data_IF_984257257681
#
_entry.id   IF_984257257681
#
_cell.length_a   1.000
_cell.length_b   1.000
_cell.length_c   1.000
_cell.angle_alpha   90.00
_cell.angle_beta   90.00
_cell.angle_gamma   90.00
#
_symmetry.space_group_name_H-M   'P 1'
#
loop_
_entity.id
_entity.type
_entity.pdbx_description
1 polymer ?
#
# COMPACT_ATOMS: atom_id res chain seq x y z
N UNK A 1 15.72 -10.54 -77.08
CA UNK A 1 15.55 -10.40 -75.87
C UNK A 1 15.12 -10.89 -74.61
N UNK A 2 15.47 -10.67 -73.56
CA UNK A 2 15.39 -11.31 -72.02
C UNK A 2 16.63 -12.30 -72.15
N UNK A 3 17.65 -12.39 -71.24
CA UNK A 3 18.83 -12.96 -70.54
C UNK A 3 17.64 -14.48 -70.05
N UNK A 4 18.70 -15.63 -69.22
CA UNK A 4 19.92 -15.54 -69.04
C UNK A 4 19.68 -15.25 -67.48
N UNK A 5 20.03 -16.38 -66.56
CA UNK A 5 20.94 -17.83 -66.70
C UNK A 5 20.93 -18.50 -65.68
N UNK A 6 20.86 -20.10 -65.85
CA UNK A 6 21.56 -20.99 -64.63
C UNK A 6 22.01 -20.33 -63.42
N UNK A 7 22.08 -21.71 -62.67
CA UNK A 7 21.51 -22.79 -62.41
C UNK A 7 22.35 -23.60 -60.76
N UNK A 8 21.77 -24.81 -60.36
CA UNK A 8 22.36 -25.64 -59.50
C UNK A 8 23.37 -25.00 -58.38
N UNK A 9 22.78 -26.05 -56.72
CA UNK A 9 23.46 -25.41 -55.86
C UNK A 9 24.14 -26.66 -55.05
N UNK A 10 25.56 -26.90 -54.92
CA UNK A 10 25.96 -27.87 -53.94
C UNK A 10 26.52 -27.66 -52.18
N UNK A 11 27.11 -28.44 -51.49
CA UNK A 11 26.92 -28.58 -50.25
C UNK A 11 27.49 -28.27 -48.76
N UNK A 12 27.77 -29.27 -48.11
CA UNK A 12 28.52 -29.07 -46.60
C UNK A 12 28.91 -27.88 -45.83
N UNK A 13 29.32 -28.05 -44.31
CA UNK A 13 29.24 -29.32 -43.46
C UNK A 13 29.06 -29.00 -42.22
N UNK A 14 29.44 -29.22 -41.05
CA UNK A 14 29.28 -31.33 -40.74
C UNK A 14 30.09 -31.68 -40.03
N UNK A 15 29.12 -32.40 -38.89
CA UNK A 15 29.46 -33.20 -37.45
C UNK A 15 29.87 -32.45 -36.27
N UNK A 16 29.68 -33.16 -34.62
CA UNK A 16 29.27 -34.43 -34.56
C UNK A 16 28.90 -35.10 -33.57
N UNK A 17 28.45 -36.12 -33.40
CA UNK A 17 28.60 -36.97 -31.57
C UNK A 17 27.92 -38.53 -31.61
N UNK A 18 28.17 -39.08 -31.00
CA UNK A 18 27.92 -40.49 -31.08
C UNK A 18 27.05 -41.20 -30.11
N UNK A 19 26.71 -42.46 -30.59
CA UNK A 19 25.43 -43.38 -29.76
C UNK A 19 25.85 -44.56 -29.46
N UNK A 20 26.43 -45.24 -28.40
CA UNK A 20 26.39 -46.90 -27.68
C UNK A 20 26.36 -46.61 -26.45
N UNK A 21 25.93 -47.82 -25.67
CA UNK A 21 25.45 -48.21 -24.69
C UNK A 21 24.84 -49.32 -24.54
N UNK A 22 24.80 -50.62 -23.35
CA UNK A 22 25.13 -50.25 -22.02
C UNK A 22 26.61 -51.15 -21.89
N UNK A 23 27.24 -51.70 -20.98
CA UNK A 23 26.08 -52.33 -19.20
C UNK A 23 27.14 -53.25 -18.29
N UNK A 24 26.90 -53.08 -17.23
CA UNK A 24 27.28 -53.83 -16.07
C UNK A 24 28.26 -54.55 -15.69
N UNK A 25 29.40 -53.44 -15.13
CA UNK A 25 29.64 -53.04 -13.41
C UNK A 25 29.83 -54.97 -12.20
N UNK A 26 30.73 -54.45 -11.46
CA UNK A 26 30.74 -55.29 -10.46
C UNK A 26 32.33 -54.60 -9.45
N UNK A 27 31.86 -54.98 -7.92
CA UNK A 27 33.11 -55.23 -7.22
C UNK A 27 33.99 -53.91 -6.97
N UNK A 28 34.13 -52.84 -5.99
CA UNK A 28 34.93 -52.32 -5.61
C UNK A 28 35.17 -51.50 -4.10
N UNK A 29 35.53 -52.11 -3.27
CA UNK A 29 35.58 -51.00 -1.81
C UNK A 29 36.53 -51.06 -1.42
N UNK A 30 36.77 -49.51 -0.89
CA UNK A 30 37.13 -49.59 0.54
C UNK A 30 36.48 -48.94 1.39
N UNK A 31 36.43 -49.17 2.88
CA UNK A 31 37.16 -49.00 3.93
C UNK A 31 36.67 -47.35 4.13
N UNK A 32 35.85 -47.42 5.59
CA UNK A 32 35.45 -45.87 6.29
C UNK A 32 36.40 -45.22 7.17
N UNK A 33 37.24 -44.68 7.62
CA UNK A 33 37.43 -44.19 8.43
C UNK A 33 36.81 -42.54 8.99
N UNK A 34 36.63 -42.69 10.78
CA UNK A 34 35.61 -40.95 10.71
C UNK A 34 36.46 -40.13 11.87
N UNK A 35 37.13 -38.90 12.09
CA UNK A 35 37.86 -38.51 12.33
C UNK A 35 37.26 -37.10 13.48
N UNK A 36 37.11 -37.14 14.72
CA UNK A 36 37.31 -36.19 16.16
C UNK A 36 36.01 -35.45 15.87
N UNK A 37 35.14 -35.16 16.72
CA UNK A 37 34.49 -34.25 17.88
C UNK A 37 34.97 -33.22 18.31
N UNK A 38 34.95 -32.24 18.90
CA UNK A 38 35.39 -31.75 20.11
C UNK A 38 34.95 -31.81 21.58
N UNK A 39 35.72 -32.19 22.32
CA UNK A 39 35.99 -32.52 23.75
C UNK A 39 35.31 -31.08 24.39
N UNK A 40 34.58 -31.16 25.42
CA UNK A 40 34.04 -29.89 26.35
C UNK A 40 34.61 -30.10 27.13
N UNK A 41 35.63 -29.28 27.44
CA UNK A 41 36.25 -29.00 29.06
C UNK A 41 35.25 -28.91 30.18
N UNK A 42 35.37 -29.51 31.20
CA UNK A 42 34.16 -28.99 32.36
C UNK A 42 34.81 -28.18 33.36
N UNK A 43 34.78 -27.06 33.53
CA UNK A 43 35.74 -25.86 34.71
C UNK A 43 34.20 -25.15 35.03
N UNK A 44 34.06 -25.24 36.49
CA UNK A 44 33.10 -23.78 37.07
C UNK A 44 31.31 -24.16 37.22
N UNK A 45 31.09 -24.26 38.16
CA UNK A 45 29.37 -24.02 38.36
C UNK A 45 28.83 -22.94 38.02
N UNK A 46 28.22 -22.62 37.45
CA UNK A 46 27.60 -20.94 37.45
C UNK A 46 26.48 -20.46 38.75
N UNK A 47 26.84 -19.95 39.62
CA UNK A 47 25.83 -19.81 41.07
C UNK A 47 24.73 -19.02 40.40
N UNK A 48 23.78 -19.65 40.27
CA UNK A 48 22.47 -18.94 39.73
C UNK A 48 21.99 -17.99 40.76
N UNK A 49 22.19 -16.75 40.69
CA UNK A 49 21.78 -15.74 41.71
C UNK A 49 20.16 -15.59 40.90
N UNK A 50 18.80 -16.00 42.05
CA UNK A 50 18.06 -15.66 41.79
C UNK A 50 17.66 -14.05 41.97
N UNK A 51 17.52 -12.97 40.88
CA UNK A 51 17.51 -12.03 40.61
C UNK A 51 15.76 -11.62 40.93
N UNK A 52 15.06 -12.40 41.71
CA UNK A 52 13.81 -12.31 42.05
C UNK A 52 13.49 -10.71 42.98
N UNK A 53 13.02 -9.92 42.02
CA UNK A 53 12.77 -8.59 43.24
C UNK A 53 11.52 -8.17 43.53
N UNK A 54 11.42 -8.86 45.14
CA UNK A 54 10.55 -8.45 46.41
C UNK A 54 9.66 -8.10 46.24
N UNK A 55 9.27 -6.69 45.06
CA UNK A 55 8.60 -5.32 44.98
C UNK A 55 8.18 -5.03 43.63
N UNK A 56 6.82 -4.81 43.71
CA UNK A 56 6.20 -5.03 42.52
C UNK A 56 6.53 -3.34 42.19
N UNK A 57 6.87 -3.10 40.95
CA UNK A 57 7.01 -1.54 40.21
C UNK A 57 5.81 -0.74 40.54
N UNK A 58 6.08 0.77 40.80
CA UNK A 58 4.91 1.76 40.91
C UNK A 58 4.33 1.21 39.41
N UNK A 59 3.04 1.74 39.25
CA UNK A 59 2.60 1.41 37.90
C UNK A 59 2.91 2.77 37.20
N UNK A 60 3.86 2.91 36.44
CA UNK A 60 4.22 3.94 35.84
C UNK A 60 3.14 4.56 34.84
N UNK A 61 3.25 6.03 34.79
CA UNK A 61 2.25 6.57 34.63
C UNK A 61 2.26 6.29 32.70
N UNK A 62 0.44 6.31 32.35
CA UNK A 62 0.51 5.58 31.27
C UNK A 62 0.53 6.39 30.42
N UNK A 63 2.04 6.94 29.47
CA UNK A 63 2.33 8.00 28.60
C UNK A 63 2.15 7.89 27.40
N UNK A 64 0.93 8.35 26.87
CA UNK A 64 0.67 8.29 24.92
C UNK A 64 1.19 7.40 24.67
N UNK A 65 0.77 6.37 23.79
CA UNK A 65 1.24 5.84 22.56
C UNK A 65 2.14 6.75 21.91
N UNK A 66 1.78 8.13 21.26
CA UNK A 66 2.63 9.01 20.67
C UNK A 66 4.11 9.43 21.29
N UNK A 67 3.79 9.17 22.84
CA UNK A 67 5.37 9.66 23.32
C UNK A 67 6.20 8.38 23.57
N UNK A 68 5.87 6.59 23.36
CA UNK A 68 6.27 5.63 23.30
C UNK A 68 7.00 5.73 21.76
N UNK A 69 6.19 6.10 20.73
CA UNK A 69 6.13 5.68 19.56
C UNK A 69 8.14 6.91 19.20
N UNK A 70 7.32 8.02 20.18
CA UNK A 70 9.02 9.11 20.08
C UNK A 70 10.15 8.60 20.26
N UNK A 71 9.97 8.27 21.63
CA UNK A 71 11.13 7.32 22.42
C UNK A 71 11.81 6.43 21.63
N UNK A 72 10.82 5.14 20.93
CA UNK A 72 10.96 4.07 20.17
C UNK A 72 12.04 4.69 18.84
N UNK A 73 10.89 5.75 17.65
CA UNK A 73 11.88 6.15 16.95
C UNK A 73 12.98 7.19 17.08
N UNK A 74 13.20 7.84 17.96
CA UNK A 74 14.46 8.51 18.53
C UNK A 74 15.16 7.43 18.13
N UNK A 75 15.70 6.26 19.38
CA UNK A 75 16.56 5.31 19.25
C UNK A 75 16.77 4.44 18.09
N UNK A 76 15.85 3.79 16.88
CA UNK A 76 15.66 3.59 16.15
C UNK A 76 16.26 4.53 14.97
N UNK A 77 16.15 5.82 14.77
CA UNK A 77 16.66 6.65 14.12
C UNK A 77 18.17 7.07 14.23
N UNK A 78 18.44 7.06 15.53
CA UNK A 78 19.90 7.19 15.80
C UNK A 78 20.46 6.07 15.50
N UNK A 79 20.24 5.02 15.33
CA UNK A 79 21.17 3.58 15.01
C UNK A 79 21.09 3.45 13.42
N UNK A 80 19.78 4.17 12.72
CA UNK A 80 19.65 3.85 11.04
C UNK A 80 20.72 5.54 11.03
N UNK A 81 21.12 6.13 11.59
CA UNK A 81 22.41 7.65 11.23
C UNK A 81 23.42 6.33 11.24
N UNK A 82 23.50 6.01 12.20
CA UNK A 82 25.49 5.08 12.38
C UNK A 82 25.29 4.39 11.17
N UNK A 83 24.10 3.79 11.23
CA UNK A 83 24.29 2.31 9.74
C UNK A 83 24.76 3.09 8.23
N UNK A 84 23.81 4.15 8.24
CA UNK A 84 23.97 5.39 7.00
C UNK A 84 25.25 5.73 6.92
N UNK A 85 25.61 6.00 8.29
CA UNK A 85 27.44 6.48 7.69
C UNK A 85 28.00 5.77 7.56
N UNK A 86 28.16 4.51 7.96
CA UNK A 86 29.37 3.33 7.98
C UNK A 86 28.78 2.57 6.32
N UNK A 87 27.50 2.60 5.95
CA UNK A 87 27.56 2.16 4.47
C UNK A 87 28.08 3.67 3.27
N UNK A 88 27.93 4.76 3.89
CA UNK A 88 28.53 5.88 3.16
C UNK A 88 29.56 5.95 3.06
N UNK A 89 30.13 5.34 4.21
CA UNK A 89 31.92 4.96 4.44
C UNK A 89 32.60 4.24 3.27
N UNK A 90 31.78 2.85 3.59
CA UNK A 90 32.19 2.00 2.55
C UNK A 90 32.31 1.66 1.01
N UNK A 91 30.74 2.83 0.59
CA UNK A 91 30.71 2.83 -0.42
C UNK A 91 31.53 4.15 -1.72
N UNK A 92 32.06 4.95 -0.48
CA UNK A 92 33.62 5.67 -0.70
C UNK A 92 34.24 4.82 -1.09
N UNK A 93 34.92 3.68 -0.24
CA UNK A 93 35.95 2.90 -0.61
C UNK A 93 35.62 1.47 -1.91
N UNK A 94 34.41 1.73 -1.83
CA UNK A 94 34.17 0.34 -3.00
C UNK A 94 34.46 0.78 -4.34
N UNK A 95 35.01 -0.10 -5.32
CA UNK A 95 34.96 -0.24 -6.76
C UNK A 95 34.30 0.84 -7.57
N UNK A 96 34.64 0.89 -8.57
CA UNK A 96 33.90 1.82 -9.68
C UNK A 96 32.93 0.95 -10.30
N UNK A 97 33.33 -0.59 -10.35
CA UNK A 97 32.13 -1.30 -11.15
C UNK A 97 31.01 -1.15 -10.35
N UNK A 98 30.82 -1.16 -9.06
CA UNK A 98 30.26 -1.64 -7.75
C UNK A 98 29.32 -0.11 -8.02
N UNK A 99 30.05 1.15 -7.92
CA UNK A 99 29.15 2.15 -8.05
C UNK A 99 28.86 2.47 -9.24
N UNK A 100 28.40 2.14 -10.18
CA UNK A 100 28.11 1.85 -11.48
C UNK A 100 26.77 1.28 -11.33
N UNK A 101 26.80 0.20 -10.58
CA UNK A 101 25.35 -0.44 -10.43
C UNK A 101 24.29 0.20 -9.44
N UNK A 102 25.18 0.20 -7.88
CA UNK A 102 24.47 1.13 -7.62
C UNK A 102 24.24 2.38 -7.85
N UNK A 103 24.47 2.84 -8.57
CA UNK A 103 23.84 4.07 -9.64
C UNK A 103 22.37 3.81 -10.39
N UNK A 104 22.76 2.57 -10.87
CA UNK A 104 21.82 2.37 -12.06
C UNK A 104 20.17 1.74 -11.01
N UNK A 105 21.10 1.06 -10.06
CA UNK A 105 19.67 0.65 -8.65
C UNK A 105 19.16 1.75 -8.01
N UNK A 106 20.17 2.98 -7.97
CA UNK A 106 19.65 3.78 -6.83
C UNK A 106 19.21 5.09 -8.28
N UNK A 107 19.50 5.09 -9.19
CA UNK A 107 18.19 5.60 -10.10
C UNK A 107 16.71 5.20 -10.32
N UNK A 108 17.06 3.73 -10.55
CA UNK A 108 15.57 2.79 -10.55
C UNK A 108 14.70 3.41 -9.19
N UNK A 109 15.10 3.48 -7.94
CA UNK A 109 14.91 3.70 -6.85
C UNK A 109 14.22 4.88 -6.52
N UNK A 110 14.94 5.98 -7.19
CA UNK A 110 14.46 7.41 -7.24
C UNK A 110 13.97 7.67 -8.43
N UNK A 111 14.00 7.30 -9.52
CA UNK A 111 12.60 6.96 -10.46
C UNK A 111 11.07 6.61 -10.34
N UNK A 112 11.43 5.72 -9.15
CA UNK A 112 9.96 4.88 -8.71
C UNK A 112 9.18 5.73 -7.82
N UNK A 113 10.27 5.90 -6.74
CA UNK A 113 9.62 7.14 -5.93
C UNK A 113 9.26 8.40 -6.41
N UNK A 114 9.76 9.24 -7.80
CA UNK A 114 9.48 10.06 -7.69
C UNK A 114 8.08 10.25 -8.62
N UNK A 115 8.03 9.21 -9.48
CA UNK A 115 6.46 8.94 -9.96
C UNK A 115 5.64 8.76 -9.18
N UNK A 116 5.77 7.73 -8.33
CA UNK A 116 4.78 7.77 -7.02
C UNK A 116 4.39 9.19 -6.08
N UNK A 117 5.48 9.59 -6.09
CA UNK A 117 5.21 11.23 -5.29
C UNK A 117 4.85 12.15 -6.03
N UNK A 118 4.74 11.75 -7.81
CA UNK A 118 3.88 12.85 -8.09
C UNK A 118 2.59 12.30 -8.49
N UNK A 119 1.96 11.35 -8.76
CA UNK A 119 0.76 10.50 -8.28
C UNK A 119 0.03 11.26 -7.21
N UNK A 120 0.52 10.80 -6.06
CA UNK A 120 -0.05 11.36 -5.05
C UNK A 120 0.10 12.67 -4.50
N UNK A 121 1.18 13.58 -5.36
CA UNK A 121 0.72 14.74 -4.72
C UNK A 121 0.23 15.46 -5.78
N UNK A 122 -1.09 15.29 -6.15
CA UNK A 122 -2.75 15.34 -6.50
C UNK A 122 -3.19 15.26 -5.08
N UNK A 123 -3.44 16.33 -4.20
CA UNK A 123 -4.36 16.48 -3.40
C UNK A 123 -5.49 16.02 -3.43
N UNK A 124 -5.83 15.52 -2.20
CA UNK A 124 -6.99 14.88 -2.03
C UNK A 124 -8.11 15.78 -1.94
N UNK A 125 -9.09 16.21 -2.89
CA UNK A 125 -10.09 17.48 -2.44
C UNK A 125 -10.88 17.40 -1.07
N UNK A 126 -10.76 18.10 -0.51
CA UNK A 126 -12.08 18.30 0.70
C UNK A 126 -13.30 19.05 0.58
N UNK A 127 -14.53 19.33 1.39
CA UNK A 127 -15.98 19.55 1.45
C UNK A 127 -15.95 21.07 0.23
N UNK A 128 -15.15 21.91 0.41
CA UNK A 128 -14.86 22.95 0.32
C UNK A 128 -14.97 23.50 -1.67
N UNK A 129 -13.83 22.28 -1.93
CA UNK A 129 -12.66 22.20 -3.51
C UNK A 129 -14.09 21.57 -3.87
N UNK A 130 -14.57 21.00 -3.53
CA UNK A 130 -15.76 20.72 -4.82
C UNK A 130 -17.03 21.36 -5.15
N UNK A 131 -17.27 22.38 -4.64
CA UNK A 131 -18.44 22.97 -4.58
C UNK A 131 -19.52 22.41 -4.21
N UNK A 132 -19.67 21.27 -3.60
CA UNK A 132 -20.77 20.47 -3.31
C UNK A 132 -21.47 21.03 -2.19
N UNK A 133 -22.84 21.49 -2.63
CA UNK A 133 -24.02 21.98 -1.41
C UNK A 133 -25.07 21.03 -1.14
N UNK A 134 -25.67 20.67 0.07
CA UNK A 134 -25.94 20.49 0.18
C UNK A 134 -27.02 20.77 0.14
N UNK A 135 -28.66 20.62 -0.55
CA UNK A 135 -30.13 21.35 -0.44
C UNK A 135 -30.54 20.80 0.48
N UNK A 136 -31.29 21.24 1.92
CA UNK A 136 -31.78 20.81 2.55
C UNK A 136 -33.07 20.49 2.51
N UNK A 137 -33.63 19.24 2.26
CA UNK A 137 -34.64 18.57 1.45
C UNK A 137 -35.58 18.38 3.47
N UNK A 138 -36.72 18.94 3.44
CA UNK A 138 -37.80 19.05 4.60
C UNK A 138 -38.55 17.47 4.25
N UNK A 139 -38.55 16.87 3.16
CA UNK A 139 -38.20 15.30 3.07
C UNK A 139 -37.76 14.40 3.87
N UNK A 140 -37.47 13.81 5.30
CA UNK A 140 -36.62 13.31 6.06
C UNK A 140 -35.82 12.47 5.32
N UNK A 141 -36.23 11.79 4.24
CA UNK A 141 -35.51 10.47 3.71
C UNK A 141 -34.62 10.66 2.81
N UNK A 142 -34.55 11.73 2.09
CA UNK A 142 -33.89 12.45 0.72
C UNK A 142 -32.68 13.07 0.65
N UNK A 143 -32.25 12.62 -0.15
CA UNK A 143 -30.78 13.78 -0.09
C UNK A 143 -30.48 14.51 -1.73
N UNK A 144 -30.27 15.59 -1.35
CA UNK A 144 -30.13 16.43 -2.73
C UNK A 144 -28.86 17.18 -2.53
N UNK A 145 -27.63 17.38 -3.46
CA UNK A 145 -26.18 17.13 -3.52
C UNK A 145 -26.31 18.03 -5.19
N UNK A 146 -26.02 19.84 -4.97
CA UNK A 146 -26.04 20.45 -5.70
C UNK A 146 -24.05 20.82 -6.11
N UNK A 147 -24.23 20.57 -7.28
CA UNK A 147 -22.68 21.22 -7.66
C UNK A 147 -22.44 22.80 -8.05
N UNK A 148 -22.36 23.25 -7.28
CA UNK A 148 -21.89 24.83 -7.59
C UNK A 148 -20.39 24.79 -8.30
N UNK A 149 -19.56 24.13 -8.52
CA UNK A 149 -18.53 24.38 -9.39
C UNK A 149 -18.99 24.24 -10.75
N UNK A 150 -18.06 24.61 -11.53
CA UNK A 150 -17.52 24.35 -12.96
C UNK A 150 -16.95 22.89 -13.44
N UNK A 151 -16.28 22.61 -12.34
CA UNK A 151 -15.99 20.88 -12.83
C UNK A 151 -17.10 19.88 -12.84
N UNK A 152 -16.95 18.64 -13.78
CA UNK A 152 -17.72 17.56 -14.06
C UNK A 152 -17.23 16.65 -13.06
N UNK A 153 -17.74 16.32 -11.73
CA UNK A 153 -17.71 15.20 -10.73
C UNK A 153 -18.14 13.83 -11.50
N UNK A 154 -17.18 12.77 -11.25
CA UNK A 154 -17.04 11.56 -11.85
C UNK A 154 -17.03 10.64 -10.38
N UNK A 155 -17.45 9.54 -10.93
CA UNK A 155 -17.35 8.32 -9.80
C UNK A 155 -17.88 8.11 -8.48
N UNK A 156 -18.97 9.36 -8.56
CA UNK A 156 -19.55 10.06 -7.69
C UNK A 156 -20.60 8.53 -6.50
N UNK A 157 -19.62 8.39 -5.22
CA UNK A 157 -20.39 8.02 -4.33
C UNK A 157 -20.94 8.93 -2.71
N UNK A 158 -22.24 8.55 -2.87
CA UNK A 158 -23.18 9.06 -1.96
C UNK A 158 -23.17 8.29 -0.88
N UNK A 159 -22.13 8.33 0.68
CA UNK A 159 -22.35 7.54 1.58
C UNK A 159 -22.88 8.42 2.60
N UNK A 160 -24.69 7.73 2.94
CA UNK A 160 -25.30 8.11 4.08
C UNK A 160 -25.46 7.15 5.79
N UNK A 161 -25.12 7.79 6.60
CA UNK A 161 -25.39 7.14 8.19
C UNK A 161 -26.64 7.58 8.44
N UNK A 162 -27.35 6.16 9.12
CA UNK A 162 -28.44 6.62 10.21
C UNK A 162 -27.98 6.74 11.20
N UNK A 163 -28.97 7.29 11.91
CA UNK A 163 -29.09 7.30 13.81
C UNK A 163 -29.05 5.76 14.24
N UNK A 164 -28.82 4.69 13.66
CA UNK A 164 -28.50 3.62 14.43
C UNK A 164 -26.72 2.82 13.75
N UNK A 165 -26.62 3.96 12.63
CA UNK A 165 -25.10 3.57 12.89
C UNK A 165 -25.10 2.60 11.18
N UNK A 166 -26.11 2.51 10.66
CA UNK A 166 -26.05 1.84 9.51
C UNK A 166 -25.48 2.34 8.59
N UNK A 167 -24.60 2.49 7.56
CA UNK A 167 -24.30 2.83 6.02
C UNK A 167 -24.78 2.29 4.75
N UNK A 168 -25.22 3.35 4.31
CA UNK A 168 -25.36 3.01 2.84
C UNK A 168 -25.14 3.53 2.06
N UNK A 169 -25.22 3.04 0.52
CA UNK A 169 -24.38 4.14 -0.48
C UNK A 169 -25.13 3.80 -2.06
N UNK A 170 -25.11 4.80 -2.43
CA UNK A 170 -25.91 4.90 -4.03
C UNK A 170 -24.41 6.09 -4.50
N UNK A 171 -24.34 4.99 -5.92
CA UNK A 171 -23.43 5.43 -7.11
C UNK A 171 -23.99 5.90 -8.24
N UNK A 172 -23.44 6.82 -8.85
CA UNK A 172 -23.98 7.87 -9.50
C UNK A 172 -22.41 8.04 -10.73
N UNK A 173 -22.70 7.54 -12.04
CA UNK A 173 -20.78 8.12 -12.51
C UNK A 173 -20.43 9.06 -12.82
N UNK A 174 -21.36 10.27 -13.33
CA UNK A 174 -21.47 11.72 -13.39
C UNK A 174 -22.11 12.50 -12.84
N UNK A 175 -21.94 13.58 -12.69
CA UNK A 175 -23.09 14.84 -11.82
C UNK A 175 -22.23 16.32 -12.87
N UNK A 176 -22.80 17.03 -13.41
CA UNK A 176 -22.47 18.34 -14.49
C UNK A 176 -22.53 19.28 -13.11
N UNK A 177 -21.78 20.04 -14.07
CA UNK A 177 -21.82 21.77 -13.25
C UNK A 177 -23.23 22.04 -13.41
N UNK A 178 -23.38 22.75 -11.99
CA UNK A 178 -24.95 23.71 -12.16
C UNK A 178 -25.23 22.50 -11.88
N UNK A 179 -25.45 21.08 -11.61
CA UNK A 179 -26.83 20.02 -11.46
C UNK A 179 -26.95 19.33 -9.90
N UNK A 180 -28.08 19.50 -10.25
CA UNK A 180 -28.42 18.38 -8.81
C UNK A 180 -28.24 16.82 -9.27
N UNK A 181 -27.67 16.28 -8.22
CA UNK A 181 -28.00 14.54 -7.95
C UNK A 181 -28.93 14.94 -6.14
N UNK A 182 -30.43 14.11 -6.81
CA UNK A 182 -31.35 13.68 -6.02
C UNK A 182 -30.99 12.37 -5.70
N UNK A 183 -30.76 11.82 -4.29
CA UNK A 183 -30.51 10.13 -3.94
C UNK A 183 -31.62 9.74 -2.88
N UNK A 184 -32.40 8.64 -2.92
CA UNK A 184 -33.68 8.61 -2.40
C UNK A 184 -33.01 6.93 -1.62
N UNK A 185 -34.17 6.45 -0.68
CA UNK A 185 -33.83 5.34 0.11
C UNK A 185 -33.79 4.23 -0.57
N UNK A 186 -34.31 4.13 -2.23
CA UNK A 186 -34.44 2.81 -2.97
C UNK A 186 -33.34 2.92 -3.50
N UNK A 187 -32.47 3.94 -3.85
CA UNK A 187 -31.19 4.03 -4.32
C UNK A 187 -30.18 3.73 -3.37
N UNK A 188 -29.89 3.89 -2.12
CA UNK A 188 -29.22 3.47 -1.73
C UNK A 188 -29.19 2.41 -0.92
N UNK A 189 -28.16 1.49 -0.85
CA UNK A 189 -27.98 0.26 -0.77
C UNK A 189 -26.84 -0.11 0.45
N UNK A 190 -27.52 -1.06 1.37
CA UNK A 190 -26.85 -1.43 2.44
C UNK A 190 -25.32 -2.78 2.09
N UNK A 191 -24.67 -2.44 3.20
CA UNK A 191 -23.33 -3.94 2.81
C UNK A 191 -24.28 -5.17 1.93
N UNK A 192 -25.35 -5.59 2.53
CA UNK A 192 -26.23 -7.04 2.11
C UNK A 192 -26.78 -6.52 0.66
N UNK A 193 -26.59 -5.36 0.10
CA UNK A 193 -27.65 -5.12 -1.59
C UNK A 193 -28.78 -4.59 -0.97
N UNK A 194 -29.23 -4.59 0.17
CA UNK A 194 -30.80 -4.07 0.68
C UNK A 194 -30.78 -3.03 0.41
N UNK A 195 -31.83 -1.83 -0.29
CA UNK A 195 -32.14 -0.82 -0.26
C UNK A 195 -32.39 -0.07 1.79
N UNK A 196 -31.93 1.21 1.68
CA UNK A 196 -32.55 1.65 3.11
C UNK A 196 -34.22 1.87 3.26
N UNK A 197 -33.99 1.47 4.21
CA UNK A 197 -35.91 2.35 4.82
C UNK A 197 -36.27 3.51 4.19
N UNK A 198 -37.69 3.28 4.30
CA UNK A 198 -38.59 4.55 3.57
C UNK A 198 -38.21 5.62 4.56
N UNK A 199 -38.20 5.09 5.97
CA UNK A 199 -38.08 6.01 7.34
C UNK A 199 -37.20 6.48 7.88
N UNK A 200 -35.33 6.03 7.12
CA UNK A 200 -34.57 6.08 7.56
C UNK A 200 -34.43 7.80 8.09
N UNK A 201 -33.78 7.93 9.49
CA UNK A 201 -32.87 9.18 10.19
C UNK A 201 -31.51 9.30 9.42
N UNK A 202 -31.47 10.38 8.57
CA UNK A 202 -29.73 10.77 8.28
C UNK A 202 -29.38 11.49 9.41
N UNK A 203 -28.18 11.10 9.66
CA UNK A 203 -27.35 12.12 10.64
C UNK A 203 -25.77 12.31 9.97
N UNK A 204 -25.43 11.11 8.66
CA UNK A 204 -24.03 12.24 8.13
C UNK A 204 -24.06 11.11 6.47
N UNK A 205 -23.93 12.47 5.56
CA UNK A 205 -23.93 12.55 4.30
C UNK A 205 -22.43 12.57 4.02
N UNK A 206 -21.62 11.66 3.29
CA UNK A 206 -20.24 11.90 2.62
C UNK A 206 -20.35 11.71 1.45
N UNK A 207 -20.06 12.59 0.50
CA UNK A 207 -19.71 12.28 -1.14
C UNK A 207 -18.41 12.06 -1.17
N UNK A 208 -18.03 11.30 -2.13
CA UNK A 208 -16.90 10.84 -2.73
C UNK A 208 -16.68 10.55 -3.58
N UNK A 209 -15.43 11.19 -4.63
CA UNK A 209 -15.17 11.28 -6.08
C UNK A 209 -13.89 10.25 -6.47
N UNK A 210 -13.83 10.72 -7.65
CA UNK A 210 -12.38 9.42 -8.49
C UNK A 210 -11.50 11.00 -7.75
N UNK A 211 -11.86 12.10 -7.19
CA UNK A 211 -10.64 13.11 -6.86
C UNK A 211 -10.76 13.45 -5.26
N UNK A 212 -11.86 13.15 -4.59
CA UNK A 212 -11.74 13.53 -3.06
C UNK A 212 -12.75 12.56 -2.36
N UNK A 213 -13.13 13.63 -1.50
CA UNK A 213 -14.33 13.67 -0.42
C UNK A 213 -14.88 14.74 -0.05
N UNK A 214 -15.98 14.52 0.61
CA UNK A 214 -16.79 16.07 0.96
C UNK A 214 -17.59 15.49 1.64
N UNK A 215 -17.54 16.14 3.22
CA UNK A 215 -18.35 15.48 4.66
C UNK A 215 -19.58 16.80 4.18
N UNK A 216 -20.94 16.16 3.84
CA UNK A 216 -22.01 17.50 3.68
C UNK A 216 -22.90 17.98 4.94
N UNK A 217 -22.61 16.10 5.72
CA UNK A 217 -23.61 16.57 6.67
C UNK A 217 -22.88 15.97 7.58
N UNK A 218 -22.89 16.44 9.16
CA UNK A 218 -22.13 15.19 9.90
C UNK A 218 -22.94 16.04 11.08
N UNK A 219 -23.74 14.88 12.08
CA UNK A 219 -24.51 14.84 13.58
C UNK A 219 -25.58 14.99 13.30
N UNK A 220 -26.04 15.42 12.24
CA UNK A 220 -26.95 16.26 11.71
C UNK A 220 -27.12 17.65 11.13
N UNK A 221 -25.67 18.42 11.01
CA UNK A 221 -25.45 19.59 11.40
C UNK A 221 -25.70 19.80 9.55
N UNK A 222 -25.60 20.92 8.80
CA UNK A 222 -25.55 20.97 7.35
C UNK A 222 -23.66 22.08 7.24
N UNK A 223 -22.74 21.10 6.41
CA UNK A 223 -21.20 21.66 6.70
C UNK A 223 -21.29 22.18 5.08
N UNK A 224 -22.31 22.46 4.10
CA UNK A 224 -22.12 23.48 3.52
C UNK A 224 -22.92 24.62 3.16
N UNK A 225 -23.75 25.05 4.48
CA UNK A 225 -24.15 25.91 4.78
C UNK A 225 -23.07 27.45 5.13
N UNK A 226 -22.80 28.18 4.32
CA UNK A 226 -22.21 28.92 4.30
C UNK A 226 -22.07 29.53 5.96
N UNK A 227 -20.70 29.81 6.57
CA UNK A 227 -20.77 30.58 8.06
C UNK A 227 -20.80 32.07 7.86
N UNK A 228 -22.24 32.53 8.01
CA UNK A 228 -22.47 33.91 7.84
C UNK A 228 -21.39 35.53 8.48
#
# INVERSE_FOLDING_TARGET
>A
MSDGADQSQPPRRGTPSSTTTPRVSSTGTPRVSSTTTPRVSSTTNPRVMSAARTAPLPKGQEEAISQRLKSESANVALNAVAVLKEMVGDFRQQDRFFKYKAFIVGGWVFLSLATVGLTCARGVKETGDFGAKLIPITSRASVTIMNKSDETWRDVIVVVRDNRGAEWRASVARVDPTKELTVTPKQLLGADGRAAPSDIKIRDVEMRTSEGRARLLENGHNLTEEAP
#
